data_IF_886865310249
#
_entry.id   IF_886865310249
#
_cell.length_a   1.000
_cell.length_b   1.000
_cell.length_c   1.000
_cell.angle_alpha   90.00
_cell.angle_beta   90.00
_cell.angle_gamma   90.00
#
_symmetry.space_group_name_H-M   'P 1'
#
loop_
_entity.id
_entity.type
_entity.pdbx_description
1 polymer ?
#
# COMPACT_ATOMS: atom_id res chain seq x y z
N UNK A 1 -24.23 -1.61 30.21
CA UNK A 1 -23.29 -1.68 29.40
C UNK A 1 -23.82 -0.63 28.13
N UNK A 2 -25.18 -0.03 28.16
CA UNK A 2 -25.81 0.87 27.24
C UNK A 2 -25.26 2.45 27.76
N UNK A 3 -25.36 3.04 29.55
CA UNK A 3 -24.43 3.67 29.59
C UNK A 3 -22.48 3.64 29.54
N UNK A 4 -22.12 2.87 29.94
CA UNK A 4 -20.72 3.03 29.14
C UNK A 4 -20.11 3.66 27.98
N UNK A 5 -21.23 2.87 27.02
CA UNK A 5 -20.58 2.68 25.55
C UNK A 5 -21.55 3.94 25.01
N UNK A 6 -22.43 5.23 25.98
CA UNK A 6 -22.84 6.05 26.08
C UNK A 6 -21.43 7.40 26.55
N UNK A 7 -20.94 7.05 27.56
CA UNK A 7 -19.73 7.66 28.71
C UNK A 7 -18.76 7.91 27.17
N UNK A 8 -18.50 6.56 26.74
CA UNK A 8 -17.33 6.36 26.01
C UNK A 8 -17.46 7.31 24.25
N UNK A 9 -18.93 6.91 23.72
CA UNK A 9 -18.61 7.53 22.98
C UNK A 9 -18.58 9.29 22.94
N UNK A 10 -19.37 9.95 23.99
CA UNK A 10 -19.57 10.99 24.15
C UNK A 10 -17.72 11.74 24.43
N UNK A 11 -17.30 10.60 24.94
CA UNK A 11 -15.45 11.57 25.42
C UNK A 11 -14.84 11.13 23.84
N UNK A 12 -15.15 10.35 23.06
CA UNK A 12 -14.30 9.97 21.63
C UNK A 12 -15.08 11.25 20.69
N UNK A 13 -16.37 11.83 20.63
CA UNK A 13 -16.47 13.31 20.08
C UNK A 13 -15.57 14.60 20.90
N UNK A 14 -14.94 14.27 21.53
CA UNK A 14 -13.94 15.23 22.19
C UNK A 14 -12.60 15.13 21.84
N UNK A 15 -12.37 14.14 21.62
CA UNK A 15 -10.86 13.63 21.48
C UNK A 15 -10.55 13.15 19.84
N UNK A 16 -12.01 12.99 19.19
CA UNK A 16 -11.63 12.76 17.81
C UNK A 16 -11.50 14.02 17.02
N UNK A 17 -11.71 14.72 16.95
CA UNK A 17 -11.90 16.00 15.93
C UNK A 17 -10.40 16.89 16.10
N UNK A 18 -9.44 16.61 17.38
CA UNK A 18 -8.03 17.26 17.26
C UNK A 18 -7.48 15.84 16.29
N UNK A 19 -7.45 15.10 17.03
CA UNK A 19 -7.06 13.55 16.41
C UNK A 19 -6.80 13.49 14.79
N UNK A 20 -8.21 14.05 14.10
CA UNK A 20 -7.97 14.02 12.69
C UNK A 20 -7.62 15.40 12.19
N UNK A 21 -7.45 16.31 13.23
CA UNK A 21 -6.61 17.57 12.28
C UNK A 21 -5.32 17.06 12.77
N UNK A 22 -4.59 16.77 13.69
CA UNK A 22 -3.32 16.47 13.72
C UNK A 22 -2.97 15.41 12.28
N UNK A 23 -4.00 14.48 12.28
CA UNK A 23 -3.66 13.78 10.79
C UNK A 23 -4.04 14.18 9.57
N UNK A 24 -4.76 15.48 9.67
CA UNK A 24 -5.30 16.47 7.99
C UNK A 24 -3.69 16.94 8.03
N UNK A 25 -3.26 18.01 8.67
CA UNK A 25 -1.85 18.39 8.61
C UNK A 25 -0.83 17.46 8.78
N UNK A 26 -0.54 16.33 8.86
CA UNK A 26 0.32 15.36 8.37
C UNK A 26 0.00 15.14 7.48
N UNK A 27 -0.97 14.90 6.62
CA UNK A 27 -1.15 14.20 5.29
C UNK A 27 -0.79 15.38 4.15
N UNK A 28 -1.39 17.11 4.66
CA UNK A 28 -1.75 18.07 3.76
C UNK A 28 0.16 18.17 3.70
N UNK A 29 1.14 18.31 4.58
CA UNK A 29 2.63 18.33 4.54
C UNK A 29 2.79 17.05 3.69
N UNK A 30 2.78 16.12 3.82
CA UNK A 30 3.13 14.99 2.83
C UNK A 30 2.77 15.20 1.48
N UNK A 31 1.56 15.54 0.88
CA UNK A 31 1.26 16.19 -0.15
C UNK A 31 1.55 17.35 -0.64
N UNK A 32 2.28 18.13 0.10
CA UNK A 32 2.79 19.49 -0.73
C UNK A 32 4.22 19.52 -0.89
N UNK A 33 4.75 18.28 0.01
CA UNK A 33 6.39 18.49 0.45
C UNK A 33 7.11 17.52 -0.94
N UNK A 34 6.11 17.03 -2.05
CA UNK A 34 6.43 16.21 -3.35
C UNK A 34 7.81 15.00 -3.04
N UNK A 35 8.76 15.03 -3.23
CA UNK A 35 9.63 13.69 -3.17
C UNK A 35 9.74 13.44 -1.29
N UNK A 36 10.06 14.74 -1.25
CA UNK A 36 10.01 14.53 0.77
C UNK A 36 8.50 13.96 1.06
N UNK A 37 7.39 14.18 0.34
CA UNK A 37 6.64 13.62 1.53
C UNK A 37 6.58 12.02 0.66
N UNK A 38 6.40 11.76 -0.46
CA UNK A 38 6.36 10.94 -1.23
C UNK A 38 7.69 9.64 -0.41
N UNK A 39 8.58 9.95 0.29
CA UNK A 39 9.87 9.22 1.38
C UNK A 39 8.86 9.29 2.38
N UNK A 40 8.46 10.17 3.35
CA UNK A 40 7.64 10.05 4.40
C UNK A 40 6.72 9.18 4.64
N UNK A 41 5.62 9.65 2.63
CA UNK A 41 4.25 8.49 3.08
C UNK A 41 5.03 7.17 3.22
N UNK A 42 6.22 6.83 2.43
CA UNK A 42 6.24 5.59 2.37
C UNK A 42 7.21 4.84 3.71
N UNK A 43 7.64 5.88 4.18
CA UNK A 43 8.71 5.61 5.26
C UNK A 43 7.76 5.03 6.63
N UNK A 44 6.58 6.06 6.94
CA UNK A 44 5.89 5.93 7.83
C UNK A 44 4.73 5.26 7.74
N UNK A 45 4.10 4.68 6.33
CA UNK A 45 3.11 3.51 6.30
C UNK A 45 3.98 2.59 6.76
N UNK A 46 5.13 2.07 6.19
CA UNK A 46 6.08 0.97 7.28
C UNK A 46 6.21 1.07 8.86
N UNK A 47 6.78 1.79 8.79
CA UNK A 47 7.35 1.92 10.55
C UNK A 47 5.69 1.93 11.32
N UNK A 48 4.77 2.31 11.06
CA UNK A 48 3.62 2.62 11.98
C UNK A 48 2.80 1.27 11.71
N UNK A 49 3.24 0.03 10.90
CA UNK A 49 2.26 -0.87 10.74
C UNK A 49 2.44 -2.19 12.10
N UNK A 50 3.25 -1.98 13.32
CA UNK A 50 3.10 -2.67 14.19
C UNK A 50 2.44 -2.10 14.88
N UNK A 51 2.49 -0.54 15.08
CA UNK A 51 1.17 -0.27 15.64
C UNK A 51 -0.21 -0.24 15.26
N UNK A 52 -0.43 -0.85 13.96
CA UNK A 52 -1.76 -0.97 13.44
C UNK A 52 -2.27 1.05 12.99
N UNK A 53 -1.54 1.96 13.26
CA UNK A 53 -1.32 2.99 12.84
C UNK A 53 -1.29 3.81 11.37
N UNK A 54 -0.83 2.82 10.57
CA UNK A 54 -0.48 2.97 8.90
C UNK A 54 -1.40 3.06 8.65
N UNK A 55 -2.87 2.73 8.74
CA UNK A 55 -4.47 3.25 8.07
C UNK A 55 -4.14 4.86 8.14
N UNK A 56 -3.76 5.31 9.37
CA UNK A 56 -4.11 6.83 9.22
C UNK A 56 -3.35 7.67 8.16
N UNK A 57 -2.11 7.12 8.03
CA UNK A 57 -1.31 7.64 6.72
C UNK A 57 -1.52 7.21 5.79
N UNK A 58 -2.06 6.19 4.96
CA UNK A 58 -2.43 5.81 3.56
C UNK A 58 -3.64 6.24 2.82
N UNK A 59 -4.94 6.00 3.99
CA UNK A 59 -6.07 6.22 4.00
C UNK A 59 -6.65 7.32 3.26
N UNK A 60 -5.84 8.21 3.81
CA UNK A 60 -6.26 9.81 3.30
C UNK A 60 -6.03 10.24 1.90
N UNK A 61 -4.65 9.54 1.26
CA UNK A 61 -4.83 9.52 -0.24
C UNK A 61 -5.63 8.60 -0.89
N UNK A 62 -5.84 7.20 -0.67
CA UNK A 62 -6.48 6.04 -1.00
C UNK A 62 -7.42 6.42 -1.09
N UNK A 63 -8.72 7.31 -0.29
CA UNK A 63 -9.84 7.79 -0.44
C UNK A 63 -10.32 8.78 -0.21
N UNK A 64 -9.23 10.04 -0.40
CA UNK A 64 -9.83 11.69 0.11
C UNK A 64 -9.13 12.22 -1.25
N UNK A 65 -9.86 13.92 -1.31
CA UNK A 65 -8.77 14.51 -2.40
C UNK A 65 -7.51 14.41 -2.49
N UNK A 66 -6.92 14.43 -1.53
CA UNK A 66 -5.53 14.04 -1.56
C UNK A 66 -4.89 13.29 -2.47
N UNK A 67 -5.64 12.60 -2.67
CA UNK A 67 -4.94 11.33 -3.41
C UNK A 67 -5.48 11.44 -5.37
N UNK A 68 -6.13 12.61 -5.27
CA UNK A 68 -6.43 12.95 -6.66
C UNK A 68 -7.69 13.19 -7.10
N UNK A 69 -8.37 13.60 -8.07
CA UNK A 69 -9.98 13.37 -8.29
C UNK A 69 -10.11 13.34 -10.26
N UNK A 70 -11.15 12.63 -10.14
CA UNK A 70 -10.53 12.13 -11.79
C UNK A 70 -12.56 12.59 -12.28
N UNK A 71 -13.10 13.47 -13.39
CA UNK A 71 -13.98 13.22 -13.42
C UNK A 71 -14.44 12.88 -14.73
N UNK A 72 -15.47 11.88 -14.81
CA UNK A 72 -16.23 10.82 -15.96
C UNK A 72 -17.03 11.60 -16.06
N UNK A 73 -18.17 12.17 -17.18
CA UNK A 73 -19.27 12.95 -17.67
C UNK A 73 -19.59 13.54 -16.11
N UNK A 74 -20.71 13.35 -15.71
CA UNK A 74 -21.26 13.80 -14.30
C UNK A 74 -20.80 13.36 -13.21
N UNK A 75 -19.73 12.51 -12.76
CA UNK A 75 -19.70 11.56 -11.90
C UNK A 75 -17.85 11.72 -11.28
N UNK A 76 -17.82 12.38 -10.44
CA UNK A 76 -16.51 12.85 -9.88
C UNK A 76 -15.95 11.46 -8.80
N UNK A 77 -14.67 11.10 -9.36
CA UNK A 77 -14.21 9.78 -7.97
C UNK A 77 -13.36 10.51 -8.00
N UNK A 78 -13.07 10.18 -6.33
CA UNK A 78 -12.03 10.86 -5.19
C UNK A 78 -11.16 9.76 -4.83
N UNK A 79 -9.80 10.23 -4.52
CA UNK A 79 -9.05 9.07 -4.02
C UNK A 79 -7.92 8.41 -5.01
N UNK A 80 -6.66 8.31 -4.34
CA UNK A 80 -6.06 7.61 -5.19
C UNK A 80 -6.12 6.30 -5.95
N UNK A 81 -6.83 5.31 -4.92
CA UNK A 81 -7.53 4.11 -5.55
C UNK A 81 -8.85 4.05 -6.16
N UNK A 82 -9.54 4.99 -5.90
CA UNK A 82 -10.88 4.91 -7.24
C UNK A 82 -10.95 5.52 -7.93
N UNK A 83 -9.67 6.36 -8.30
CA UNK A 83 -9.26 6.98 -9.79
C UNK A 83 -8.76 6.08 -10.40
N UNK A 84 -7.42 5.21 -9.84
CA UNK A 84 -7.03 4.20 -10.61
C UNK A 84 -7.85 3.49 -11.18
N UNK A 85 -8.56 2.69 -9.94
CA UNK A 85 -9.34 1.58 -10.31
C UNK A 85 -10.28 2.25 -11.59
N UNK A 86 -10.70 3.32 -11.53
CA UNK A 86 -12.02 3.66 -12.63
C UNK A 86 -10.99 3.93 -14.09
N UNK A 87 -9.53 4.68 -13.82
CA UNK A 87 -8.44 4.77 -15.24
C UNK A 87 -8.30 3.64 -15.84
N UNK A 88 -8.17 2.29 -14.68
CA UNK A 88 -7.72 1.04 -15.21
C UNK A 88 -9.08 0.28 -16.10
N UNK A 89 -10.37 0.89 -15.74
CA UNK A 89 -11.73 -0.06 -16.05
C UNK A 89 -12.15 0.90 -17.59
N UNK A 90 -11.56 1.79 -17.43
CA UNK A 90 -11.61 2.50 -18.95
C UNK A 90 -10.68 2.70 -19.78
N UNK A 91 -9.75 2.09 -19.44
CA UNK A 91 -8.28 1.91 -19.90
C UNK A 91 -7.90 3.45 -20.79
N UNK A 92 -7.79 4.29 -19.15
CA UNK A 92 -7.59 5.62 -19.30
C UNK A 92 -5.87 5.62 -18.89
N UNK A 93 -5.14 6.46 -19.06
CA UNK A 93 -3.33 6.62 -18.76
C UNK A 93 -3.94 7.04 -17.08
N UNK A 94 -2.89 6.58 -16.63
CA UNK A 94 -2.97 6.48 -14.73
C UNK A 94 -2.62 8.23 -14.93
N UNK A 95 -3.40 8.62 -14.03
CA UNK A 95 -2.90 10.08 -13.42
C UNK A 95 -1.70 9.90 -12.25
N UNK A 96 -1.28 11.37 -12.02
CA UNK A 96 -0.01 11.07 -11.20
C UNK A 96 -0.40 10.48 -9.86
N UNK A 97 -1.73 10.65 -9.32
CA UNK A 97 -2.08 10.28 -7.83
C UNK A 97 -1.72 8.55 -7.67
N UNK A 98 -1.11 7.46 -8.83
CA UNK A 98 -0.93 6.60 -8.78
C UNK A 98 0.17 6.46 -7.92
N UNK A 99 0.95 7.45 -7.74
CA UNK A 99 2.43 7.52 -6.41
C UNK A 99 2.03 7.10 -5.23
N UNK A 100 0.58 7.53 -4.72
CA UNK A 100 0.69 6.66 -3.61
C UNK A 100 -0.17 5.16 -3.46
N UNK A 101 -0.06 4.39 -4.73
CA UNK A 101 -0.27 3.48 -4.94
C UNK A 101 0.95 1.83 -4.99
N UNK A 102 2.05 2.51 -5.16
CA UNK A 102 3.82 2.32 -5.21
C UNK A 102 4.02 1.18 -4.10
N UNK A 103 3.55 1.31 -2.96
CA UNK A 103 3.69 0.68 -1.53
C UNK A 103 2.94 -0.77 -2.00
N UNK A 104 2.52 -1.18 -3.07
CA UNK A 104 2.41 -2.48 -3.51
C UNK A 104 3.32 -2.88 -3.55
N UNK A 105 4.35 -2.32 -4.43
CA UNK A 105 5.54 -2.81 -5.10
C UNK A 105 6.48 -3.81 -3.82
N UNK A 106 6.92 -3.12 -2.81
CA UNK A 106 7.44 -3.68 -1.71
C UNK A 106 6.33 -4.71 -0.95
N UNK A 107 5.56 -5.13 -0.75
CA UNK A 107 4.19 -5.72 -0.81
C UNK A 107 4.59 -6.96 -1.32
N UNK A 108 4.66 -6.92 -2.53
CA UNK A 108 4.75 -7.97 -3.54
C UNK A 108 6.29 -8.80 -3.71
N UNK A 109 7.09 -8.07 -3.58
CA UNK A 109 8.44 -8.36 -3.57
C UNK A 109 9.55 -8.85 -2.33
N UNK A 110 9.46 -7.49 -1.61
CA UNK A 110 10.14 -7.25 -0.45
C UNK A 110 10.21 -8.56 0.77
N UNK A 111 9.08 -8.83 0.84
CA UNK A 111 9.29 -9.90 2.29
C UNK A 111 9.55 -11.11 1.39
N UNK A 112 9.71 -11.78 0.42
CA UNK A 112 10.39 -12.69 -0.35
C UNK A 112 12.14 -11.99 0.08
N UNK A 113 12.51 -11.23 -0.20
CA UNK A 113 13.52 -11.06 0.38
C UNK A 113 14.13 -10.79 1.89
N UNK A 114 13.17 -10.70 2.41
CA UNK A 114 12.90 -10.52 3.87
C UNK A 114 13.55 -11.82 4.41
N UNK A 115 12.80 -12.82 4.19
CA UNK A 115 12.86 -14.33 4.26
C UNK A 115 13.77 -14.75 3.76
N UNK A 116 13.84 -14.30 2.37
CA UNK A 116 15.45 -14.74 2.35
C UNK A 116 16.83 -14.44 3.29
N UNK A 117 16.72 -13.63 3.66
CA UNK A 117 17.83 -12.81 5.00
C UNK A 117 17.68 -13.59 5.82
N UNK A 118 16.11 -13.59 6.18
CA UNK A 118 16.23 -14.54 7.72
C UNK A 118 16.99 -15.87 7.75
N UNK A 119 16.70 -16.70 6.97
CA UNK A 119 16.87 -17.43 6.02
C UNK A 119 18.78 -17.86 5.98
N UNK A 120 18.54 -17.19 5.26
CA UNK A 120 20.32 -17.11 5.14
C UNK A 120 21.60 -17.07 6.50
N UNK A 121 20.57 -15.69 7.25
CA UNK A 121 21.38 -15.58 8.58
C UNK A 121 21.12 -16.63 9.72
N UNK A 122 20.08 -17.66 9.20
CA UNK A 122 19.85 -18.52 10.28
C UNK A 122 21.44 -19.38 10.81
N UNK A 123 21.03 -19.87 11.88
CA UNK A 123 22.21 -21.45 11.72
C UNK A 123 22.10 -21.91 10.53
N UNK A 124 23.19 -23.11 10.47
CA UNK A 124 23.07 -24.03 9.45
C UNK A 124 22.46 -25.26 9.56
N UNK A 125 21.83 -25.31 11.03
CA UNK A 125 20.89 -26.78 11.23
C UNK A 125 19.78 -26.05 11.74
N UNK A 126 18.97 -24.78 11.54
CA UNK A 126 17.82 -24.33 11.76
C UNK A 126 17.29 -23.47 10.68
N UNK A 127 18.20 -23.64 9.51
CA UNK A 127 17.76 -22.77 8.13
C UNK A 127 16.58 -23.82 7.72
N UNK A 128 16.31 -25.01 8.05
CA UNK A 128 15.18 -25.86 7.34
C UNK A 128 14.14 -24.92 8.29
N UNK A 129 13.93 -25.38 9.12
CA UNK A 129 13.21 -25.03 10.44
C UNK A 129 12.54 -23.30 10.20
N UNK A 130 13.34 -22.48 9.82
CA UNK A 130 12.98 -20.89 9.57
C UNK A 130 12.28 -20.85 8.21
N UNK A 131 12.73 -22.14 7.39
CA UNK A 131 12.07 -21.61 5.80
C UNK A 131 11.27 -21.98 5.99
N UNK A 132 10.49 -23.02 6.67
CA UNK A 132 9.27 -23.64 6.98
C UNK A 132 8.48 -22.59 7.47
N UNK A 133 9.15 -21.91 8.30
CA UNK A 133 8.24 -21.09 9.19
C UNK A 133 7.32 -20.00 8.24
N UNK A 134 9.05 -19.28 7.62
CA UNK A 134 8.92 -17.96 7.17
C UNK A 134 8.27 -17.72 5.92
N UNK A 135 8.15 -18.76 4.67
CA UNK A 135 8.15 -18.83 3.42
C UNK A 135 6.54 -18.65 3.04
N UNK A 136 5.87 -19.51 4.05
CA UNK A 136 4.52 -19.51 3.95
C UNK A 136 3.74 -18.03 4.62
N UNK A 137 4.73 -17.26 5.52
CA UNK A 137 4.19 -16.33 5.63
C UNK A 137 4.76 -15.02 4.58
N UNK A 138 5.67 -15.19 3.81
CA UNK A 138 5.91 -14.07 2.39
C UNK A 138 4.91 -14.54 1.75
N UNK A 139 4.70 -15.78 1.23
CA UNK A 139 3.24 -16.22 0.73
C UNK A 139 2.47 -15.43 0.49
N UNK A 140 1.71 -15.51 1.89
CA UNK A 140 0.57 -14.64 2.66
C UNK A 140 0.87 -13.37 2.05
N UNK A 141 1.99 -12.91 2.65
CA UNK A 141 2.27 -11.59 2.47
C UNK A 141 2.19 -10.71 1.18
N UNK A 142 2.41 -11.57 0.18
CA UNK A 142 2.83 -11.72 -1.36
C UNK A 142 1.53 -11.93 -2.07
N UNK A 143 0.64 -12.70 -1.98
CA UNK A 143 -0.36 -13.33 -2.41
C UNK A 143 -1.56 -12.26 -2.02
N UNK A 144 -1.88 -12.11 -0.39
CA UNK A 144 -2.85 -11.59 -0.24
C UNK A 144 -2.33 -10.21 0.84
N UNK A 145 -1.65 -9.43 0.56
CA UNK A 145 -0.91 -7.90 1.29
C UNK A 145 -1.40 -8.75 2.46
N UNK A 146 -1.47 -9.61 2.46
CA UNK A 146 -1.17 -9.93 4.75
C UNK A 146 -0.18 -9.85 5.37
N UNK A 147 0.42 -8.33 5.66
CA UNK A 147 1.75 -8.39 6.52
C UNK A 147 2.21 -8.76 7.41
N UNK A 148 1.51 -8.47 8.62
CA UNK A 148 1.74 -8.08 9.75
C UNK A 148 2.38 -9.20 10.61
N UNK A 149 1.63 -10.62 10.32
CA UNK A 149 2.75 -11.30 10.68
C UNK A 149 4.49 -11.77 10.53
N UNK A 150 4.71 -11.35 9.43
CA UNK A 150 5.93 -11.07 9.10
C UNK A 150 6.78 -9.43 9.50
N UNK A 151 5.65 -8.64 9.91
CA UNK A 151 6.45 -7.27 10.02
C UNK A 151 6.52 -7.17 11.83
N UNK A 152 5.31 -7.92 12.11
CA UNK A 152 5.58 -7.94 13.85
C UNK A 152 6.68 -9.21 13.83
N UNK A 153 6.88 -10.01 13.37
CA UNK A 153 8.54 -10.90 13.86
C UNK A 153 9.62 -10.11 13.26
N UNK A 154 9.23 -9.44 11.82
CA UNK A 154 10.50 -8.56 11.92
C UNK A 154 11.20 -7.46 12.87
N UNK A 155 10.01 -6.48 13.12
CA UNK A 155 10.02 -5.28 13.60
C UNK A 155 10.63 -5.48 15.54
N UNK A 156 10.05 -7.10 15.92
CA UNK A 156 10.75 -7.62 17.52
C UNK A 156 11.78 -8.24 17.10
N UNK A 157 12.04 -8.85 16.01
CA UNK A 157 13.31 -9.54 16.11
C UNK A 157 14.54 -8.79 15.47
N UNK A 158 14.43 -7.98 15.34
CA UNK A 158 15.60 -6.94 14.50
C UNK A 158 15.32 -5.15 14.46
N UNK A 159 14.72 -4.65 15.37
CA UNK A 159 14.03 -3.09 15.62
C UNK A 159 14.86 -2.05 14.54
N UNK A 160 16.41 -2.37 14.37
CA UNK A 160 16.79 -1.44 13.79
C UNK A 160 17.08 -1.78 12.58
N UNK A 161 16.93 -3.25 11.99
CA UNK A 161 16.90 -3.21 10.72
C UNK A 161 14.99 -3.23 10.04
N UNK A 162 14.91 -3.28 11.20
CA UNK A 162 12.95 -2.63 11.23
C UNK A 162 13.25 -1.23 10.34
N UNK A 163 14.21 -0.50 11.00
CA UNK A 163 13.51 1.02 10.68
C UNK A 163 14.60 1.68 9.25
N UNK A 164 15.84 0.54 9.02
CA UNK A 164 16.45 0.48 7.99
C UNK A 164 15.20 0.07 6.56
N UNK A 165 14.50 -0.80 7.13
CA UNK A 165 13.82 -0.99 6.25
C UNK A 165 12.04 -0.57 5.77
N UNK A 166 12.36 0.50 6.76
CA UNK A 166 11.32 1.56 6.46
C UNK A 166 11.57 2.43 5.56
N UNK A 167 12.85 3.39 5.83
CA UNK A 167 13.70 4.15 4.87
C UNK A 167 13.82 3.92 3.46
N UNK A 168 14.16 2.39 3.42
CA UNK A 168 14.87 1.87 2.28
C UNK A 168 12.99 1.50 1.60
N UNK A 169 11.92 1.44 2.05
CA UNK A 169 10.58 1.44 1.12
C UNK A 169 10.63 2.39 0.90
N UNK A 170 11.08 3.58 1.65
CA UNK A 170 10.25 5.34 1.39
C UNK A 170 11.04 5.61 -0.01
N UNK A 171 12.61 5.29 0.42
CA UNK A 171 13.27 5.55 -0.71
C UNK A 171 13.09 4.76 -2.07
N UNK A 172 12.87 3.79 -2.09
CA UNK A 172 12.23 2.68 -3.04
C UNK A 172 10.54 3.45 -3.70
N UNK A 173 10.17 4.20 -3.25
CA UNK A 173 8.74 4.91 -3.68
C UNK A 173 9.28 6.12 -4.13
N UNK A 174 10.26 6.36 -3.69
CA UNK A 174 10.66 8.05 -4.74
C UNK A 174 11.59 7.34 -6.23
N UNK A 175 12.21 6.43 -5.97
CA UNK A 175 13.32 6.07 -7.10
C UNK A 175 11.92 5.66 -8.29
N UNK A 176 11.12 4.71 -8.09
CA UNK A 176 10.19 4.53 -9.06
C UNK A 176 9.31 5.66 -9.14
N UNK A 177 9.22 6.96 -8.55
CA UNK A 177 8.59 8.21 -9.26
C UNK A 177 9.47 8.74 -10.08
N UNK A 178 10.75 8.89 -9.48
CA UNK A 178 11.92 9.55 -10.51
C UNK A 178 12.06 8.41 -11.66
N UNK A 179 12.21 7.39 -12.26
CA UNK A 179 12.01 6.38 -13.24
C UNK A 179 10.59 6.07 -13.45
N UNK A 180 9.69 7.39 -13.38
CA UNK A 180 8.49 7.43 -14.50
C UNK A 180 7.51 6.15 -14.58
N UNK A 181 7.35 5.15 -13.32
CA UNK A 181 6.40 4.46 -13.26
C UNK A 181 5.23 4.52 -12.52
N UNK A 182 4.06 4.44 -14.11
CA UNK A 182 2.96 4.21 -14.16
C UNK A 182 2.64 2.97 -14.17
N UNK A 183 2.81 2.37 -13.23
CA UNK A 183 2.02 1.15 -12.71
C UNK A 183 1.97 0.76 -11.53
N UNK A 184 0.74 0.13 -10.91
CA UNK A 184 0.75 -0.45 -9.51
C UNK A 184 0.81 -1.68 -9.56
N UNK A 185 0.77 -2.51 -7.67
CA UNK A 185 0.54 -3.29 -7.50
C UNK A 185 -0.15 -3.42 -6.25
N UNK A 186 -1.48 -3.70 -5.90
CA UNK A 186 -2.39 -4.37 -4.93
C UNK A 186 -1.36 -5.33 -4.33
N UNK A 187 -1.61 -6.67 -4.92
CA UNK A 187 -0.54 -8.04 -4.30
C UNK A 187 -0.95 -8.78 -5.49
N UNK A 188 -0.16 -10.03 -5.61
CA UNK A 188 0.30 -11.07 -6.67
C UNK A 188 -1.10 -11.54 -7.45
N UNK A 189 -2.02 -11.76 -6.84
CA UNK A 189 -3.08 -12.16 -7.00
C UNK A 189 -3.94 -10.92 -8.01
N UNK A 190 -4.33 -10.32 -7.28
CA UNK A 190 -4.95 -9.08 -8.13
C UNK A 190 -4.06 -8.69 -9.09
N UNK A 191 -2.91 -8.62 -9.04
CA UNK A 191 -1.80 -8.29 -10.54
C UNK A 191 -2.34 -9.51 -11.51
N UNK A 192 -2.22 -10.53 -11.09
CA UNK A 192 -2.75 -11.77 -11.98
C UNK A 192 -4.15 -11.52 -12.44
N UNK A 193 -5.04 -11.44 -12.04
CA UNK A 193 -6.62 -11.62 -12.41
C UNK A 193 -6.79 -10.49 -13.32
N UNK A 194 -5.86 -9.22 -12.92
CA UNK A 194 -5.95 -7.90 -13.84
C UNK A 194 -5.14 -8.25 -15.34
N UNK A 195 -3.96 -9.26 -14.87
CA UNK A 195 -3.85 -9.84 -16.54
C UNK A 195 -4.80 -10.22 -17.14
N UNK A 196 -5.10 -11.42 -16.93
CA UNK A 196 -6.27 -12.13 -17.78
C UNK A 196 -7.31 -11.17 -17.71
N UNK A 197 -7.85 -10.24 -17.07
CA UNK A 197 -9.01 -9.26 -17.94
C UNK A 197 -8.54 -8.65 -19.27
N UNK A 198 -7.23 -8.37 -18.96
CA UNK A 198 -6.90 -7.05 -19.80
C UNK A 198 -6.04 -8.17 -21.67
N UNK A 199 -6.43 -9.67 -21.22
CA UNK A 199 -5.89 -10.15 -22.24
C UNK A 199 -7.51 -10.91 -23.07
N UNK A 200 -8.88 -11.13 -21.76
CA UNK A 200 -9.76 -11.39 -22.76
C UNK A 200 -10.45 -9.95 -22.56
N UNK A 201 -10.34 -8.89 -22.29
CA UNK A 201 -10.85 -7.79 -22.73
C UNK A 201 -10.06 -7.51 -24.63
N UNK A 202 -9.16 -7.63 -24.39
CA UNK A 202 -8.69 -7.68 -25.63
C UNK A 202 -8.84 -8.33 -26.95
N UNK A 203 -9.03 -9.93 -26.57
CA UNK A 203 -9.61 -10.63 -27.59
C UNK A 203 -10.77 -10.63 -28.00
N UNK A 204 -11.82 -9.86 -26.81
CA UNK A 204 -13.17 -9.78 -26.96
C UNK A 204 -13.43 -8.39 -28.05
N UNK A 205 -12.53 -7.49 -27.96
CA UNK A 205 -12.43 -6.10 -28.96
C UNK A 205 -11.98 -6.84 -30.36
N UNK A 206 -11.23 -7.42 -30.37
CA UNK A 206 -10.56 -8.12 -31.72
C UNK A 206 -11.54 -8.62 -32.62
N UNK A 207 -12.64 -9.56 -31.96
CA UNK A 207 -13.61 -10.11 -32.06
C UNK A 207 -14.53 -9.84 -32.71
N UNK A 208 -15.26 -8.55 -32.00
CA UNK A 208 -16.13 -8.07 -32.44
C UNK A 208 -15.74 -6.39 -33.10
N UNK A 209 -14.67 -6.20 -33.47
CA UNK A 209 -14.58 -4.99 -34.15
C UNK A 209 -14.98 -5.07 -35.70
N UNK A 210 -16.28 -4.13 -36.41
CA UNK A 210 -16.89 -4.71 -37.57
C UNK A 210 -15.85 -3.76 -38.69
N UNK A 211 -14.84 -3.32 -38.45
CA UNK A 211 -14.08 -2.87 -39.44
C UNK A 211 -12.24 -3.22 -39.61
N UNK A 212 -12.71 -4.33 -40.62
CA UNK A 212 -11.48 -4.89 -41.45
C UNK A 212 -11.28 -4.02 -42.50
#
# INVERSE_FOLDING_TARGET
>A
MAALAAVLGFGACFVWPPIQKAIAAVTGFIAASGNIGLFLYGFLERLLIPTGLHHLVYMPFQFSQLGGQLVVGSVTYTGAYVVMMTEYNLGLPFSDGIVWMYTGFTKTFGYFGIAAAFIFCARRGSRKKTALQLLPLAFTASLASITEPMDFLFCFSAPVLWLAHAAISGAFIVLLHLCGVTAFTSNLLGSLARSEERRVGKECRSRWSPYH
#
